data_IF_186073650143
#
_entry.id   IF_186073650143
#
_cell.length_a   1.000
_cell.length_b   1.000
_cell.length_c   1.000
_cell.angle_alpha   90.00
_cell.angle_beta   90.00
_cell.angle_gamma   90.00
#
_symmetry.space_group_name_H-M   'P 1'
#
loop_
_entity.id
_entity.type
_entity.pdbx_description
1 polymer ?
#
# COMPACT_ATOMS: atom_id res chain seq x y z
N UNK A 1 26.48 17.73 -1.34
CA UNK A 1 26.42 16.14 -2.04
C UNK A 1 26.65 15.10 -2.15
N UNK A 2 26.32 14.10 -1.01
CA UNK A 2 27.35 12.69 -1.14
C UNK A 2 26.81 11.80 -1.63
N UNK A 3 28.21 10.73 -1.84
CA UNK A 3 28.06 9.89 -3.53
C UNK A 3 27.96 8.60 -2.18
N UNK A 4 27.36 7.66 -2.67
CA UNK A 4 26.98 6.30 -1.75
C UNK A 4 27.27 5.01 -3.35
N UNK A 5 28.01 4.22 -2.90
CA UNK A 5 28.42 3.33 -3.68
C UNK A 5 27.96 1.89 -3.04
N UNK A 6 26.96 1.43 -4.13
CA UNK A 6 26.37 0.01 -3.32
C UNK A 6 26.66 -0.78 -4.74
N UNK A 7 26.73 -2.35 -4.42
CA UNK A 7 26.51 -3.60 -5.40
C UNK A 7 25.01 -4.07 -5.69
N UNK A 8 24.84 -4.27 -6.70
CA UNK A 8 23.44 -4.68 -6.93
C UNK A 8 23.68 -5.90 -8.09
N UNK A 9 22.67 -6.45 -8.10
CA UNK A 9 22.36 -7.53 -9.27
C UNK A 9 22.60 -7.45 -10.25
N UNK A 10 23.04 -7.88 -12.03
CA UNK A 10 23.25 -7.31 -12.99
C UNK A 10 22.16 -6.95 -13.71
N UNK A 11 20.38 -7.57 -13.28
CA UNK A 11 19.50 -7.34 -13.95
C UNK A 11 19.02 -5.74 -13.37
N UNK A 12 19.24 -5.60 -12.11
CA UNK A 12 19.02 -4.67 -11.73
C UNK A 12 19.90 -3.31 -12.23
N UNK A 13 20.89 -3.67 -12.46
CA UNK A 13 21.98 -2.40 -12.62
C UNK A 13 21.81 -2.12 -14.63
N UNK A 14 21.38 -2.80 -14.97
CA UNK A 14 20.98 -2.82 -16.52
C UNK A 14 19.89 -2.23 -16.56
N UNK A 15 19.20 -2.35 -15.68
CA UNK A 15 17.54 -1.68 -15.52
C UNK A 15 17.93 0.14 -15.19
N UNK A 16 18.46 -0.03 -14.47
CA UNK A 16 19.07 1.59 -13.47
C UNK A 16 19.79 2.23 -14.68
N UNK A 17 20.88 1.46 -15.45
CA UNK A 17 21.43 2.00 -16.76
C UNK A 17 20.78 3.14 -17.99
N UNK A 18 19.31 2.32 -18.29
CA UNK A 18 18.83 2.78 -18.96
C UNK A 18 17.99 3.97 -18.38
N UNK A 19 17.72 4.62 -17.19
CA UNK A 19 17.68 5.96 -16.74
C UNK A 19 18.35 6.44 -15.30
N UNK A 20 19.31 7.00 -16.30
CA UNK A 20 20.74 7.29 -15.19
C UNK A 20 20.41 9.00 -14.01
N UNK A 21 19.20 9.51 -14.91
CA UNK A 21 18.84 10.81 -14.51
C UNK A 21 17.47 10.83 -13.37
N UNK A 22 16.72 9.46 -13.32
CA UNK A 22 16.06 9.40 -12.32
C UNK A 22 16.39 8.81 -11.45
N UNK A 23 17.86 7.77 -11.20
CA UNK A 23 17.86 7.30 -9.99
C UNK A 23 17.73 8.09 -8.79
N UNK A 24 18.15 9.11 -8.16
CA UNK A 24 17.95 9.15 -7.41
C UNK A 24 16.27 9.23 -6.53
N UNK A 25 15.35 9.90 -8.10
CA UNK A 25 13.80 9.51 -7.22
C UNK A 25 13.36 7.80 -7.13
N UNK A 26 13.89 7.49 -8.20
CA UNK A 26 13.83 5.74 -7.59
C UNK A 26 14.21 5.18 -6.77
N UNK A 27 15.60 5.79 -5.86
CA UNK A 27 15.98 5.74 -4.65
C UNK A 27 15.09 5.90 -3.20
N UNK A 28 14.51 7.39 -3.29
CA UNK A 28 13.93 8.06 -3.08
C UNK A 28 12.07 7.41 -2.38
N UNK A 29 11.82 6.34 -3.88
CA UNK A 29 10.71 5.73 -3.83
C UNK A 29 11.09 4.29 -3.16
N UNK A 30 12.08 4.25 -3.90
CA UNK A 30 12.48 2.89 -2.77
C UNK A 30 12.40 2.57 -1.04
N UNK A 31 13.04 4.20 -0.84
CA UNK A 31 13.26 4.35 0.81
C UNK A 31 11.67 4.50 1.09
N UNK A 32 10.85 5.20 0.51
CA UNK A 32 9.52 5.18 1.20
C UNK A 32 8.48 3.73 1.12
N UNK A 33 8.97 2.99 0.49
CA UNK A 33 8.34 1.28 0.32
C UNK A 33 9.24 0.52 1.65
N UNK A 34 10.22 0.92 1.82
CA UNK A 34 11.11 0.45 2.76
C UNK A 34 10.28 0.83 4.29
N UNK A 35 9.82 1.99 3.99
CA UNK A 35 9.89 2.76 5.53
C UNK A 35 8.07 2.22 5.82
N UNK A 36 7.52 2.29 4.98
CA UNK A 36 6.30 2.19 4.88
C UNK A 36 5.98 0.58 5.09
N UNK A 37 6.87 -0.32 4.62
CA UNK A 37 6.96 -1.96 5.32
C UNK A 37 6.85 -1.52 6.88
N UNK A 38 7.97 -0.86 7.27
CA UNK A 38 8.86 -0.86 8.59
C UNK A 38 7.83 -0.22 9.72
N UNK A 39 7.40 0.72 9.49
CA UNK A 39 6.03 1.41 10.45
C UNK A 39 5.83 2.70 9.57
N UNK A 40 5.78 3.31 9.16
CA UNK A 40 5.91 4.67 8.54
C UNK A 40 4.87 4.50 7.72
N UNK A 41 4.91 3.80 6.81
CA UNK A 41 3.27 3.67 5.63
C UNK A 41 2.08 3.34 6.48
N UNK A 42 1.58 3.39 5.71
CA UNK A 42 -0.20 3.11 5.65
C UNK A 42 -0.70 1.43 6.37
N UNK A 43 -1.04 1.54 7.58
CA UNK A 43 -0.71 0.22 8.20
C UNK A 43 -1.76 -0.89 8.03
N UNK A 44 -3.15 -0.40 7.54
CA UNK A 44 -4.34 -0.91 6.48
C UNK A 44 -3.37 -2.24 5.62
N UNK A 45 -2.73 -1.77 4.94
CA UNK A 45 -1.79 -2.85 3.82
C UNK A 45 -1.79 -3.85 4.50
N UNK A 46 -0.70 -4.01 5.74
CA UNK A 46 -0.33 -5.64 6.66
C UNK A 46 -1.34 -5.87 6.96
N UNK A 47 -2.18 -5.01 7.64
CA UNK A 47 -3.91 -5.70 8.32
C UNK A 47 -4.65 -6.41 7.59
N UNK A 48 -4.97 -5.67 6.23
CA UNK A 48 -5.68 -6.35 5.03
C UNK A 48 -4.75 -8.05 4.71
N UNK A 49 -3.69 -7.92 4.32
CA UNK A 49 -2.68 -8.81 3.66
C UNK A 49 -2.46 -9.88 4.65
N UNK A 50 -2.40 -9.89 6.35
CA UNK A 50 -2.73 -10.94 7.28
C UNK A 50 -3.89 -11.13 7.68
N UNK A 51 -4.77 -10.79 7.09
CA UNK A 51 -6.09 -11.12 7.18
C UNK A 51 -6.42 -11.57 6.04
N UNK A 52 -6.47 -11.85 4.86
CA UNK A 52 -6.46 -12.78 3.69
C UNK A 52 -5.16 -14.16 3.37
N UNK A 53 -4.28 -13.70 4.19
CA UNK A 53 -3.42 -14.98 4.17
C UNK A 53 -3.69 -16.01 5.13
N UNK A 54 -4.58 -16.04 6.10
CA UNK A 54 -5.73 -16.97 6.62
C UNK A 54 -6.50 -17.22 6.20
N UNK A 55 -6.48 -17.44 5.04
CA UNK A 55 -7.38 -17.63 3.64
C UNK A 55 -8.90 -17.91 4.87
N UNK A 56 -9.65 -16.57 5.07
CA UNK A 56 -10.92 -16.72 5.78
C UNK A 56 -11.89 -17.22 4.90
N UNK A 57 -13.35 -17.18 5.50
CA UNK A 57 -14.56 -17.72 5.12
C UNK A 57 -15.06 -16.62 4.30
N UNK A 58 -15.88 -16.61 3.05
CA UNK A 58 -16.39 -15.69 2.65
C UNK A 58 -17.52 -14.91 3.35
N UNK A 59 -17.67 -15.34 4.17
CA UNK A 59 -18.52 -14.20 5.50
C UNK A 59 -17.90 -13.47 6.11
N UNK A 60 -16.80 -13.93 6.26
CA UNK A 60 -15.65 -13.42 7.04
C UNK A 60 -14.92 -11.84 6.01
N UNK A 61 -14.75 -12.45 4.94
CA UNK A 61 -14.44 -11.18 4.13
C UNK A 61 -15.42 -10.19 4.04
N UNK A 62 -16.39 -10.70 3.96
CA UNK A 62 -17.81 -9.47 2.95
C UNK A 62 -17.95 -8.90 4.85
N UNK A 63 -17.97 -9.28 5.84
CA UNK A 63 -17.61 -8.56 7.38
C UNK A 63 -16.41 -7.65 7.99
N UNK A 64 -15.76 -7.97 6.78
CA UNK A 64 -14.10 -7.25 6.58
C UNK A 64 -14.36 -5.61 6.70
N UNK A 65 -13.66 -5.22 7.71
CA UNK A 65 -13.23 -3.72 7.91
C UNK A 65 -12.07 -3.24 8.74
N UNK A 66 -11.60 -2.16 8.11
CA UNK A 66 -10.48 -1.58 8.52
C UNK A 66 -10.62 -1.54 10.18
N UNK A 67 -9.40 -1.68 10.98
CA UNK A 67 -9.60 -0.90 12.49
C UNK A 67 -9.95 0.42 12.76
N UNK A 68 -10.53 0.85 14.21
CA UNK A 68 -11.13 2.16 14.59
C UNK A 68 -9.29 2.85 14.09
N UNK A 69 -8.33 2.42 14.28
CA UNK A 69 -6.97 2.91 14.46
C UNK A 69 -6.90 3.13 12.73
N UNK A 70 -6.82 2.18 12.20
CA UNK A 70 -6.81 2.53 10.92
C UNK A 70 -7.77 3.79 9.81
N UNK A 71 -8.98 3.52 10.57
CA UNK A 71 -10.07 4.16 9.94
C UNK A 71 -9.55 5.80 10.15
N UNK A 72 -9.13 6.18 11.43
CA UNK A 72 -8.42 6.94 11.77
C UNK A 72 -7.48 8.18 11.15
N UNK A 73 -7.00 7.19 10.66
CA UNK A 73 -5.58 7.41 9.77
C UNK A 73 -6.31 8.17 8.39
N UNK A 74 -7.05 7.16 7.61
CA UNK A 74 -7.75 7.20 6.64
C UNK A 74 -8.57 8.80 7.11
N UNK A 75 -9.08 8.72 7.99
CA UNK A 75 -10.11 9.93 8.09
C UNK A 75 -9.37 11.28 8.39
N UNK A 76 -7.92 11.31 8.93
CA UNK A 76 -7.37 12.44 8.91
C UNK A 76 -6.41 13.09 7.51
N UNK A 77 -6.25 12.26 6.87
CA UNK A 77 -6.11 12.28 5.07
C UNK A 77 -6.84 12.93 4.88
N UNK A 78 -8.22 12.25 4.58
CA UNK A 78 -9.12 13.01 3.49
C UNK A 78 -9.59 14.26 4.33
N UNK A 79 -9.62 14.63 5.95
CA UNK A 79 -9.96 16.10 6.17
C UNK A 79 -8.75 16.80 5.89
N UNK A 80 -6.83 16.26 5.57
CA UNK A 80 -6.32 17.27 5.01
C UNK A 80 -6.21 17.39 3.40
N UNK A 81 -6.58 16.43 2.68
CA UNK A 81 -6.98 16.62 1.46
C UNK A 81 -7.98 17.58 1.03
N UNK A 82 -8.88 17.77 1.78
CA UNK A 82 -9.85 19.06 1.50
C UNK A 82 -9.57 20.08 2.03
N UNK A 83 -8.83 20.56 2.78
CA UNK A 83 -8.30 21.73 3.79
C UNK A 83 -7.12 22.46 3.00
N UNK A 84 -5.65 22.01 3.43
CA UNK A 84 -4.71 22.13 3.27
C UNK A 84 -4.21 21.33 1.98
N UNK A 85 -4.69 20.13 1.01
CA UNK A 85 -3.83 19.34 0.71
C UNK A 85 -2.82 18.69 1.25
N UNK A 86 -2.49 17.60 0.83
CA UNK A 86 -1.72 16.30 1.20
C UNK A 86 -0.15 16.70 0.88
N UNK A 87 0.71 16.70 1.59
CA UNK A 87 2.20 16.25 1.82
C UNK A 87 2.60 15.14 0.85
N UNK A 88 3.74 15.11 -0.04
CA UNK A 88 4.28 14.33 -0.81
C UNK A 88 4.60 12.83 0.13
N UNK A 89 4.46 12.77 1.14
CA UNK A 89 4.65 11.46 2.25
C UNK A 89 3.12 10.84 2.05
N UNK A 90 2.58 12.19 2.76
CA UNK A 90 0.54 11.59 2.73
C UNK A 90 -0.06 11.25 1.65
N UNK A 91 0.25 11.66 0.52
CA UNK A 91 -0.14 11.68 -0.93
C UNK A 91 0.42 10.03 -1.36
N UNK A 92 1.41 9.51 -0.85
CA UNK A 92 2.18 8.18 -0.41
C UNK A 92 0.81 7.41 0.02
N UNK A 93 0.80 7.30 1.20
CA UNK A 93 0.07 6.91 2.54
C UNK A 93 -1.54 6.54 1.56
N UNK A 94 -2.16 8.05 1.11
CA UNK A 94 -3.49 8.23 0.74
C UNK A 94 -3.39 7.02 -0.93
N UNK A 95 -2.19 6.69 -1.60
CA UNK A 95 -2.11 5.74 -2.59
C UNK A 95 -2.07 4.24 -1.98
N UNK A 96 -1.69 4.54 -1.03
CA UNK A 96 -1.84 2.50 -0.42
C UNK A 96 -2.82 2.63 0.02
N UNK A 97 -3.40 3.43 0.83
CA UNK A 97 -5.19 3.28 0.88
C UNK A 97 -5.77 3.35 -0.02
N UNK A 98 -6.04 4.04 -1.14
CA UNK A 98 -6.79 3.51 -2.18
C UNK A 98 -6.38 2.00 -3.00
N UNK A 99 -4.94 1.79 -2.67
CA UNK A 99 -4.78 0.49 -3.46
C UNK A 99 -5.74 -0.83 -2.15
N UNK A 100 -5.66 -0.46 -1.46
CA UNK A 100 -6.16 -1.56 0.19
C UNK A 100 -7.88 -1.21 0.15
N UNK A 101 -7.86 -0.30 -0.72
CA UNK A 101 -9.68 -0.34 -0.81
C UNK A 101 -10.14 -1.20 -2.02
N UNK A 102 -9.13 -1.18 -2.85
CA UNK A 102 -9.14 -1.88 -4.19
C UNK A 102 -9.18 -2.98 -3.85
N UNK A 103 -8.09 -4.11 -3.25
CA UNK A 103 -8.09 -5.24 -3.00
C UNK A 103 -9.29 -5.84 -1.94
N UNK A 104 -9.94 -5.00 -0.90
CA UNK A 104 -10.83 -5.46 -0.66
C UNK A 104 -12.05 -4.98 -0.93
N UNK A 105 -12.55 -5.00 -2.37
CA UNK A 105 -13.71 -4.51 -2.79
C UNK A 105 -13.76 -5.77 -3.94
N UNK A 106 -11.87 -6.14 -4.61
CA UNK A 106 -12.00 -7.09 -5.09
C UNK A 106 -12.45 -8.41 -4.36
N UNK A 107 -12.13 -8.88 -2.90
CA UNK A 107 -12.23 -9.75 -2.05
C UNK A 107 -13.14 -9.96 -2.24
N UNK A 108 -13.94 -8.64 -1.07
CA UNK A 108 -15.69 -8.98 -1.41
C UNK A 108 -16.33 -9.00 -2.75
N UNK A 109 -15.89 -8.48 -3.44
CA UNK A 109 -16.78 -9.22 -4.84
C UNK A 109 -16.38 -10.65 -4.93
N UNK A 110 -15.50 -11.58 -5.11
CA UNK A 110 -14.83 -12.85 -4.87
C UNK A 110 -15.93 -13.43 -3.98
N UNK A 111 -15.80 -13.13 -3.07
CA UNK A 111 -16.36 -13.89 -1.90
C UNK A 111 -18.08 -14.57 -2.04
N UNK A 112 -18.55 -12.73 -2.58
CA UNK A 112 -19.96 -12.97 -2.76
C UNK A 112 -20.21 -14.12 -3.84
N UNK A 113 -19.35 -13.93 -4.91
CA UNK A 113 -19.13 -14.99 -6.34
C UNK A 113 -19.34 -16.23 -5.68
N UNK A 114 -18.74 -16.76 -4.49
CA UNK A 114 -17.88 -18.00 -3.85
C UNK A 114 -19.43 -18.39 -3.08
N UNK A 115 -19.79 -17.49 -2.51
CA UNK A 115 -21.42 -17.81 -1.60
C UNK A 115 -22.81 -17.94 -2.38
N UNK A 116 -22.93 -17.55 -3.71
CA UNK A 116 -23.44 -17.50 -4.70
C UNK A 116 -23.44 -18.72 -5.50
N UNK A 117 -22.45 -19.49 -5.73
CA UNK A 117 -21.81 -20.72 -6.34
C UNK A 117 -22.39 -21.63 -5.62
N UNK A 118 -22.43 -21.55 -4.18
CA UNK A 118 -22.36 -22.75 -3.16
C UNK A 118 -24.05 -23.17 -2.77
N UNK A 119 -24.72 -22.02 -3.51
CA UNK A 119 -26.51 -22.12 -3.31
C UNK A 119 -26.91 -22.50 -4.56
#
# INVERSE_FOLDING_TARGET
MQQITVDVPDDIAMRLASRPNELPQILALGLREVNANLSQGFSGLSEVLEFLVKQPQPQEILALRLSAEVQAEVDLLLEKNRSVGLSAVEQCLWQQYEYVEHLVRMAKAQALLKLKSAT
#
